data_IF_173049622459
#
_entry.id   IF_173049622459
#
_cell.length_a   1.000
_cell.length_b   1.000
_cell.length_c   1.000
_cell.angle_alpha   90.00
_cell.angle_beta   90.00
_cell.angle_gamma   90.00
#
_symmetry.space_group_name_H-M   'P 1'
#
loop_
_entity.id
_entity.type
_entity.pdbx_description
1 polymer ?
#
# COMPACT_ATOMS: atom_id res chain seq x y z
N UNK A 1 29.08 -3.85 -15.42
CA UNK A 1 29.68 -3.85 -14.37
C UNK A 1 28.84 -4.79 -13.06
N UNK A 2 29.45 -5.15 -11.88
CA UNK A 2 29.24 -6.00 -10.90
C UNK A 2 28.05 -5.65 -10.60
N UNK A 3 26.69 -6.52 -10.44
CA UNK A 3 25.78 -7.04 -9.14
C UNK A 3 26.10 -6.42 -7.65
N UNK A 4 27.11 -6.04 -7.29
CA UNK A 4 27.57 -5.76 -5.95
C UNK A 4 27.24 -4.04 -5.98
N UNK A 5 27.20 -2.98 -6.95
CA UNK A 5 27.41 -2.14 -6.65
C UNK A 5 25.43 -0.93 -6.85
N UNK A 6 25.28 -2.00 -6.85
CA UNK A 6 23.41 -1.81 -7.49
C UNK A 6 22.40 -2.59 -7.00
N UNK A 7 21.34 -1.98 -6.77
CA UNK A 7 20.55 -3.38 -6.11
C UNK A 7 19.66 -3.56 -7.95
N UNK A 8 19.70 -4.65 -7.88
CA UNK A 8 19.16 -5.15 -9.26
C UNK A 8 17.49 -4.46 -9.55
N UNK A 9 17.76 -3.17 -11.03
CA UNK A 9 16.87 -2.86 -11.04
C UNK A 9 14.71 -4.22 -11.16
N UNK A 10 15.32 -5.60 -11.55
CA UNK A 10 13.77 -6.15 -11.80
C UNK A 10 13.55 -6.92 -10.38
N UNK A 11 14.42 -6.82 -8.93
CA UNK A 11 14.44 -7.19 -7.90
C UNK A 11 13.84 -5.82 -7.18
N UNK A 12 14.43 -4.66 -7.38
CA UNK A 12 13.52 -3.36 -6.81
C UNK A 12 12.01 -3.61 -7.24
N UNK A 13 11.26 -4.12 -8.51
CA UNK A 13 10.32 -3.66 -9.19
C UNK A 13 9.52 -5.04 -9.04
N UNK A 14 9.86 -6.04 -8.71
CA UNK A 14 9.11 -6.92 -7.84
C UNK A 14 9.01 -6.99 -6.58
N UNK A 15 9.86 -6.18 -5.34
CA UNK A 15 9.50 -5.28 -3.95
C UNK A 15 8.56 -4.45 -4.49
N UNK A 16 8.71 -3.84 -5.00
CA UNK A 16 7.52 -2.71 -5.59
C UNK A 16 5.93 -3.60 -5.86
N UNK A 17 6.26 -4.28 -7.08
CA UNK A 17 4.78 -4.82 -6.96
C UNK A 17 4.09 -5.72 -5.83
N UNK A 18 5.12 -6.43 -4.67
CA UNK A 18 4.96 -7.03 -3.63
C UNK A 18 4.19 -6.03 -2.55
N UNK A 19 4.73 -4.84 -2.67
CA UNK A 19 3.82 -3.70 -1.60
C UNK A 19 2.68 -3.39 -2.50
N UNK A 20 2.31 -3.01 -3.94
CA UNK A 20 1.48 -2.41 -4.54
C UNK A 20 0.26 -3.87 -4.08
N UNK A 21 0.78 -5.12 -4.25
CA UNK A 21 -0.65 -6.35 -4.04
C UNK A 21 -0.71 -6.19 -2.45
N UNK A 22 0.53 -5.91 -1.56
CA UNK A 22 -0.02 -5.75 0.05
C UNK A 22 -0.96 -4.60 0.21
N UNK A 23 -0.77 -3.52 -0.26
CA UNK A 23 -1.65 -2.22 -0.18
C UNK A 23 -2.79 -2.60 -1.23
N UNK A 24 -3.61 -3.17 -1.84
CA UNK A 24 -4.66 -3.60 -2.26
C UNK A 24 -5.37 -4.54 -1.46
N UNK A 25 -4.60 -5.66 -0.97
CA UNK A 25 -5.12 -6.49 -0.19
C UNK A 25 -5.90 -5.94 0.55
N UNK A 26 -4.80 -4.84 1.87
CA UNK A 26 -5.92 -4.05 2.63
C UNK A 26 -6.55 -3.40 2.78
N UNK A 27 -6.61 -2.48 1.33
CA UNK A 27 -7.41 -1.37 1.06
C UNK A 27 -8.66 -2.20 0.95
N UNK A 28 -9.04 -3.52 0.39
CA UNK A 28 -10.21 -4.17 0.05
C UNK A 28 -10.40 -4.73 1.25
N UNK A 29 -9.56 -5.68 2.21
CA UNK A 29 -10.11 -5.98 3.64
C UNK A 29 -10.26 -4.54 4.59
N UNK A 30 -9.95 -3.26 4.39
CA UNK A 30 -10.30 -2.07 4.82
C UNK A 30 -12.22 -1.80 4.54
N UNK A 31 -12.34 -1.96 2.67
CA UNK A 31 -13.65 -1.96 2.19
C UNK A 31 -14.51 -2.84 2.52
N UNK A 32 -14.30 -4.16 3.05
CA UNK A 32 -15.05 -5.13 3.44
C UNK A 32 -15.37 -4.83 4.61
N UNK A 33 -14.67 -4.47 5.40
CA UNK A 33 -14.80 -4.64 6.82
C UNK A 33 -15.79 -2.95 7.33
N UNK A 34 -15.40 -2.26 6.43
CA UNK A 34 -16.40 -0.77 6.63
C UNK A 34 -17.98 -1.22 6.04
N UNK A 35 -18.19 -2.05 4.84
CA UNK A 35 -19.14 -2.42 4.66
C UNK A 35 -19.85 -3.41 5.71
N UNK A 36 -19.07 -4.14 6.57
CA UNK A 36 -19.97 -4.83 7.72
C UNK A 36 -19.88 -4.13 8.70
N UNK A 37 -19.37 -2.50 9.15
CA UNK A 37 -19.30 -2.23 10.07
C UNK A 37 -19.69 -0.39 10.37
N UNK A 38 -20.64 -0.63 9.34
CA UNK A 38 -21.45 0.79 9.25
C UNK A 38 -22.38 0.89 10.04
N UNK A 39 -22.83 1.97 10.47
CA UNK A 39 -23.52 2.28 11.39
C UNK A 39 -24.77 1.49 11.85
N UNK A 40 -25.54 1.36 10.89
CA UNK A 40 -26.82 0.59 10.47
C UNK A 40 -26.31 -0.65 11.12
N UNK A 41 -25.04 -1.41 10.78
CA UNK A 41 -24.77 -2.83 10.49
C UNK A 41 -24.63 -2.93 11.88
N UNK A 42 -23.61 -1.83 12.64
CA UNK A 42 -23.08 -2.28 14.38
C UNK A 42 -24.50 -1.90 15.47
N UNK A 43 -25.82 -1.33 14.99
CA UNK A 43 -26.94 -0.92 15.59
C UNK A 43 -27.60 -2.10 15.53
N UNK A 44 -27.75 -2.75 14.40
CA UNK A 44 -28.39 -4.13 14.01
C UNK A 44 -27.94 -5.40 15.16
N UNK A 45 -26.80 -5.13 14.46
CA UNK A 45 -25.43 -6.54 15.17
C UNK A 45 -25.80 -6.40 16.71
N UNK A 46 -26.02 -5.16 17.18
CA UNK A 46 -26.54 -5.09 18.87
C UNK A 46 -27.79 -5.22 19.23
N UNK A 47 -28.78 -4.98 18.80
CA UNK A 47 -30.07 -5.15 18.66
C UNK A 47 -30.67 -4.15 19.92
N UNK A 48 -31.86 -4.68 20.28
CA UNK A 48 -32.40 -4.15 21.25
C UNK A 48 -31.54 -4.43 22.66
N UNK A 49 -30.51 -5.36 22.81
CA UNK A 49 -29.80 -5.59 23.90
C UNK A 49 -28.67 -4.79 24.51
N UNK A 50 -28.39 -3.27 23.66
CA UNK A 50 -27.51 -2.53 24.81
C UNK A 50 -28.64 -1.18 24.77
N UNK A 51 -29.28 -0.89 25.81
CA UNK A 51 -30.09 0.03 25.75
C UNK A 51 -29.17 1.59 26.31
N UNK A 52 -27.80 1.24 26.23
CA UNK A 52 -26.90 2.53 25.81
C UNK A 52 -26.14 2.78 24.38
N UNK A 53 -26.92 3.74 24.21
CA UNK A 53 -26.89 4.56 22.71
C UNK A 53 -25.57 4.88 22.91
N UNK A 54 -24.71 5.31 23.93
CA UNK A 54 -23.29 6.03 24.31
C UNK A 54 -22.18 4.55 23.66
N UNK A 55 -22.59 3.24 24.30
CA UNK A 55 -21.95 2.00 23.76
C UNK A 55 -21.70 1.85 22.61
N UNK A 56 -22.72 1.85 21.80
CA UNK A 56 -23.38 1.74 20.43
C UNK A 56 -22.52 2.52 19.84
N UNK A 57 -22.58 4.30 19.61
CA UNK A 57 -21.55 5.03 19.41
C UNK A 57 -20.23 4.81 19.51
N UNK A 58 -19.56 4.37 20.54
CA UNK A 58 -18.17 3.81 21.01
C UNK A 58 -18.00 3.14 20.04
N UNK A 59 -18.28 1.74 19.07
CA UNK A 59 -18.17 0.76 18.59
C UNK A 59 -17.85 1.11 17.11
N UNK A 60 -18.94 2.67 17.26
CA UNK A 60 -19.20 3.26 15.80
C UNK A 60 -18.22 3.93 15.49
N UNK A 61 -17.38 4.64 16.43
CA UNK A 61 -16.38 5.54 16.17
C UNK A 61 -14.71 4.51 16.14
N UNK A 62 -14.58 3.82 17.11
CA UNK A 62 -13.96 3.29 17.04
C UNK A 62 -13.47 2.09 15.29
N UNK A 63 -14.68 1.60 14.84
CA UNK A 63 -14.79 0.96 13.10
C UNK A 63 -14.33 1.73 12.51
N UNK A 64 -15.04 3.07 12.89
CA UNK A 64 -14.53 4.82 12.02
C UNK A 64 -12.98 4.63 12.04
N UNK A 65 -12.51 5.25 12.96
CA UNK A 65 -10.80 5.25 13.86
C UNK A 65 -10.01 3.85 13.13
N UNK A 66 -10.39 3.25 12.92
CA UNK A 66 -9.93 1.73 12.36
C UNK A 66 -9.40 1.99 10.84
N UNK A 67 -10.62 2.02 10.36
CA UNK A 67 -11.03 2.05 8.85
C UNK A 67 -10.27 3.29 8.52
N UNK A 68 -9.97 4.13 8.82
CA UNK A 68 -9.23 5.65 8.45
C UNK A 68 -7.94 4.92 8.57
N UNK A 69 -7.28 4.53 10.13
CA UNK A 69 -5.64 3.96 10.37
C UNK A 69 -5.59 3.12 9.45
N UNK A 70 -6.39 1.84 8.95
CA UNK A 70 -6.02 0.94 8.02
C UNK A 70 -5.92 1.38 6.67
N UNK A 71 -6.93 2.02 6.29
CA UNK A 71 -6.64 2.85 5.02
C UNK A 71 -5.74 3.36 4.94
N UNK A 72 -4.69 4.47 5.47
CA UNK A 72 -3.57 5.18 5.41
C UNK A 72 -2.22 3.80 5.71
N UNK A 73 -2.90 3.25 6.50
CA UNK A 73 -1.59 1.92 6.01
C UNK A 73 -1.35 1.72 4.70
N UNK A 74 -2.67 1.88 4.04
CA UNK A 74 -2.48 0.79 2.77
C UNK A 74 -2.22 1.68 1.76
N UNK A 75 -2.80 3.17 2.03
CA UNK A 75 -2.11 3.95 0.96
C UNK A 75 -0.53 3.96 1.24
N UNK A 76 0.14 4.35 2.41
CA UNK A 76 1.93 4.47 2.65
C UNK A 76 2.21 2.81 1.75
N UNK A 77 1.82 1.42 2.24
CA UNK A 77 2.23 0.70 1.26
C UNK A 77 2.75 0.64 -0.63
N UNK A 78 1.22 1.38 -0.76
CA UNK A 78 0.94 1.34 -2.13
C UNK A 78 2.07 2.16 -2.67
N UNK A 79 2.03 3.84 -1.76
CA UNK A 79 3.26 4.81 -2.07
C UNK A 79 5.09 4.50 -2.01
N UNK A 80 4.87 3.38 -1.10
CA UNK A 80 6.41 2.67 -1.12
C UNK A 80 6.10 1.56 -1.91
N UNK A 81 5.58 1.37 -2.42
CA UNK A 81 5.77 0.19 -3.76
C UNK A 81 5.90 1.24 -5.32
N UNK A 82 5.32 2.37 -5.32
CA UNK A 82 5.26 2.92 -6.42
C UNK A 82 6.97 3.61 -6.25
N UNK A 83 7.47 4.23 -5.33
CA UNK A 83 9.02 4.72 -5.46
C UNK A 83 9.77 3.49 -5.95
N UNK A 84 9.25 2.24 -5.18
CA UNK A 84 10.44 1.23 -5.72
C UNK A 84 10.67 0.83 -7.05
N UNK A 85 9.63 1.18 -7.58
CA UNK A 85 8.93 0.72 -9.37
C UNK A 85 9.71 2.06 -9.41
N UNK A 86 9.93 3.29 -9.19
CA UNK A 86 10.16 4.52 -9.87
C UNK A 86 11.74 4.33 -9.99
N UNK A 87 12.08 3.92 -8.38
CA UNK A 87 13.78 3.75 -8.95
C UNK A 87 14.25 2.32 -9.59
N UNK A 88 13.47 1.72 -10.11
CA UNK A 88 14.07 0.45 -10.68
C UNK A 88 14.02 1.17 -11.97
N UNK A 89 12.74 1.95 -12.64
CA UNK A 89 13.19 2.27 -13.61
C UNK A 89 14.34 3.13 -13.97
N UNK A 90 14.35 4.42 -12.66
CA UNK A 90 15.45 5.57 -13.34
C UNK A 90 17.11 4.62 -13.23
N UNK A 91 17.08 3.45 -12.34
CA UNK A 91 18.35 2.60 -12.60
C UNK A 91 18.56 2.17 -13.77
N UNK A 92 17.03 1.69 -14.55
CA UNK A 92 17.47 0.88 -15.46
C UNK A 92 17.70 2.08 -17.02
N UNK A 93 17.45 3.03 -16.96
CA UNK A 93 17.72 4.47 -17.24
C UNK A 93 19.02 4.93 -17.78
N UNK A 94 19.82 4.77 -16.11
CA UNK A 94 21.10 5.27 -15.99
C UNK A 94 21.99 4.64 -17.09
N UNK A 95 21.26 2.96 -16.27
CA UNK A 95 22.39 1.68 -17.06
C UNK A 95 22.18 2.26 -18.86
N UNK A 96 21.03 2.22 -19.02
CA UNK A 96 21.46 2.43 -20.84
C UNK A 96 22.28 4.05 -21.04
N UNK A 97 22.19 4.58 -20.49
CA UNK A 97 22.70 5.99 -20.62
C UNK A 97 24.40 5.67 -20.24
N UNK A 98 24.40 5.44 -19.54
CA UNK A 98 25.76 5.02 -19.06
C UNK A 98 26.96 4.03 -20.81
N UNK A 99 25.66 2.89 -20.64
CA UNK A 99 26.22 1.87 -21.53
C UNK A 99 26.35 2.62 -22.84
N UNK A 100 25.85 3.80 -23.70
CA UNK A 100 25.88 4.52 -25.32
C UNK A 100 27.09 5.27 -24.16
N UNK A 101 27.66 6.20 -23.49
CA UNK A 101 28.55 6.84 -23.31
C UNK A 101 30.09 5.62 -23.86
N UNK A 102 29.88 4.67 -23.04
CA UNK A 102 31.25 3.85 -23.07
C UNK A 102 31.31 3.39 -24.80
N UNK A 103 30.37 3.28 -25.61
CA UNK A 103 30.08 2.13 -26.96
C UNK A 103 30.18 4.03 -27.74
N UNK A 104 29.87 5.58 -27.52
CA UNK A 104 30.60 6.78 -28.02
C UNK A 104 31.97 6.73 -28.14
N UNK A 105 32.69 6.12 -26.98
CA UNK A 105 34.11 6.30 -26.77
C UNK A 105 35.54 5.48 -27.35
N UNK A 106 34.76 5.41 -28.64
CA UNK A 106 36.11 4.87 -29.31
C UNK A 106 36.29 5.86 -30.74
N UNK A 107 36.66 7.04 -30.62
CA UNK A 107 37.63 7.30 -31.19
C UNK A 107 39.22 7.30 -31.38
#
# INVERSE_FOLDING_TARGET
>A
MSGDFCLQPQELAALGDAFGTRAYDLASAVTSFQQRTGAEQIHDGFGFLTESEEVTESYVELAARMAVALGGLARHLDEVGQALRDNARNSDAADDALADLFKGGKR
#
